data_IF_160818231845
#
_entry.id   IF_160818231845
#
_cell.length_a   1.000
_cell.length_b   1.000
_cell.length_c   1.000
_cell.angle_alpha   90.00
_cell.angle_beta   90.00
_cell.angle_gamma   90.00
#
_symmetry.space_group_name_H-M   'P 1'
#
loop_
_entity.id
_entity.type
_entity.pdbx_description
1 polymer ?
#
# COMPACT_ATOMS: atom_id res chain seq x y z
N UNK A 1 -18.60 35.31 74.42
CA UNK A 1 -19.04 36.85 74.39
C UNK A 1 -17.88 36.76 72.94
N UNK A 2 -18.70 37.41 71.71
CA UNK A 2 -17.87 37.91 70.74
C UNK A 2 -17.50 36.59 69.61
N UNK A 3 -18.59 36.85 68.73
CA UNK A 3 -18.43 36.15 67.25
C UNK A 3 -17.39 37.06 66.70
N UNK A 4 -16.90 35.98 65.83
CA UNK A 4 -15.96 36.59 65.01
C UNK A 4 -15.47 35.79 63.39
N UNK A 5 -16.64 35.92 62.75
CA UNK A 5 -17.10 35.82 61.55
C UNK A 5 -15.82 36.04 60.57
N UNK A 6 -15.30 35.24 60.17
CA UNK A 6 -14.07 35.07 59.26
C UNK A 6 -15.02 35.35 57.34
N UNK A 7 -14.84 36.37 56.90
CA UNK A 7 -15.16 36.36 55.02
C UNK A 7 -13.94 35.76 54.75
N UNK A 8 -14.39 34.86 53.97
CA UNK A 8 -13.36 34.21 52.92
C UNK A 8 -13.16 35.18 51.73
N UNK A 9 -11.82 35.61 50.60
CA UNK A 9 -12.72 36.22 49.57
C UNK A 9 -13.14 36.09 48.23
N UNK A 10 -13.46 36.02 47.09
CA UNK A 10 -14.40 35.61 46.56
C UNK A 10 -13.08 34.81 45.61
N UNK A 11 -13.48 33.69 44.77
CA UNK A 11 -12.77 32.84 44.01
C UNK A 11 -12.61 33.57 42.61
N UNK A 12 -11.11 33.53 42.68
CA UNK A 12 -11.26 34.22 40.93
C UNK A 12 -11.27 33.38 39.85
N UNK A 13 -11.85 34.31 38.95
CA UNK A 13 -12.45 33.36 37.72
C UNK A 13 -11.16 32.97 36.98
N UNK A 14 -11.45 31.40 37.14
CA UNK A 14 -10.51 30.41 36.00
C UNK A 14 -10.92 30.82 34.37
N UNK A 15 -9.85 31.70 34.26
CA UNK A 15 -10.25 31.71 32.32
C UNK A 15 -10.02 30.67 32.12
N UNK A 16 -11.13 30.59 30.78
CA UNK A 16 -10.86 29.11 30.02
C UNK A 16 -9.68 29.70 29.14
N UNK A 17 -8.76 28.73 29.62
CA UNK A 17 -7.66 28.77 28.26
C UNK A 17 -8.44 28.07 26.73
N UNK A 18 -8.49 28.90 25.76
CA UNK A 18 -9.29 28.12 24.42
C UNK A 18 -8.30 26.64 24.30
N UNK A 19 -8.93 25.67 24.46
CA UNK A 19 -7.84 24.73 24.30
C UNK A 19 -8.46 24.51 22.62
N UNK A 20 -7.46 24.84 21.81
CA UNK A 20 -6.97 24.08 20.40
C UNK A 20 -6.91 23.11 20.56
N UNK A 21 -8.08 22.42 19.36
CA UNK A 21 -7.64 21.03 18.80
C UNK A 21 -6.44 21.37 18.09
N UNK A 22 -5.55 19.90 18.74
CA UNK A 22 -4.45 19.58 17.76
C UNK A 22 -5.01 19.36 16.66
N UNK A 23 -3.64 20.11 15.17
CA UNK A 23 -4.25 20.83 13.98
C UNK A 23 -3.86 19.85 13.24
N UNK A 24 -4.22 18.46 13.44
CA UNK A 24 -3.63 17.20 12.72
C UNK A 24 -4.07 16.21 13.45
N UNK A 25 -5.61 16.03 13.44
CA UNK A 25 -6.60 14.86 13.43
C UNK A 25 -7.36 15.18 11.95
N UNK A 26 -6.89 13.85 11.51
CA UNK A 26 -7.74 13.57 10.50
C UNK A 26 -8.77 13.04 10.87
N UNK A 27 -10.43 13.86 9.48
CA UNK A 27 -11.07 14.71 9.44
C UNK A 27 -12.70 13.87 9.90
N UNK A 28 -13.56 15.24 9.97
CA UNK A 28 -14.80 14.26 10.80
C UNK A 28 -15.11 12.49 10.27
N UNK A 29 -16.03 12.03 11.26
CA UNK A 29 -16.24 10.55 10.80
C UNK A 29 -17.06 10.86 9.22
N UNK A 30 -16.46 9.79 8.41
CA UNK A 30 -17.61 9.48 7.22
C UNK A 30 -19.21 9.18 7.81
N UNK A 31 -19.86 9.34 7.71
CA UNK A 31 -21.51 8.98 7.67
C UNK A 31 -21.47 7.60 7.95
N UNK A 32 -21.57 6.70 8.97
CA UNK A 32 -21.91 5.31 9.52
C UNK A 32 -22.89 4.66 8.51
N UNK A 33 -22.41 4.26 7.34
CA UNK A 33 -23.09 2.97 6.88
C UNK A 33 -22.99 1.72 7.71
N UNK A 34 -24.83 1.64 7.97
CA UNK A 34 -24.75 0.48 8.60
C UNK A 34 -24.30 -1.19 8.54
N UNK A 35 -23.59 -1.30 9.32
CA UNK A 35 -22.40 -2.53 9.16
C UNK A 35 -21.59 -2.61 8.40
N UNK A 36 -20.35 -2.18 9.19
CA UNK A 36 -18.83 -2.18 9.42
C UNK A 36 -18.46 -3.18 8.89
N UNK A 37 -17.92 -3.22 7.75
CA UNK A 37 -16.98 -4.53 7.36
C UNK A 37 -16.15 -5.02 7.77
N UNK A 38 -16.03 -6.67 7.91
CA UNK A 38 -15.22 -6.91 8.67
C UNK A 38 -13.66 -6.66 7.75
N UNK A 39 -12.33 -6.76 8.85
CA UNK A 39 -11.41 -6.08 7.94
C UNK A 39 -11.33 -7.54 7.14
N UNK A 40 -10.34 -6.75 5.58
CA UNK A 40 -10.29 -7.89 4.49
C UNK A 40 -9.28 -9.07 4.66
N UNK A 41 -9.40 -10.23 5.08
CA UNK A 41 -8.41 -11.31 4.84
C UNK A 41 -8.38 -12.30 3.72
N UNK A 42 -7.96 -12.99 3.59
CA UNK A 42 -6.81 -13.74 2.68
C UNK A 42 -7.91 -14.86 2.07
N UNK A 43 -8.70 -15.53 2.88
CA UNK A 43 -10.23 -15.99 2.16
C UNK A 43 -10.75 -14.97 1.76
N UNK A 44 -11.19 -14.19 1.98
CA UNK A 44 -12.24 -13.56 1.59
C UNK A 44 -11.66 -13.14 -0.11
N UNK A 45 -10.30 -12.81 -0.23
CA UNK A 45 -9.89 -12.65 -1.51
C UNK A 45 -10.39 -13.81 -2.62
N UNK A 46 -10.17 -15.11 -1.60
CA UNK A 46 -10.46 -16.30 -2.60
C UNK A 46 -11.80 -16.23 -2.76
N UNK A 47 -12.55 -16.00 -2.06
CA UNK A 47 -14.18 -15.97 -1.71
C UNK A 47 -14.67 -15.04 -3.01
N UNK A 48 -13.85 -13.75 -3.11
CA UNK A 48 -14.44 -12.93 -4.41
C UNK A 48 -13.79 -13.72 -5.80
N UNK A 49 -13.06 -14.33 -5.87
CA UNK A 49 -12.92 -15.35 -6.90
C UNK A 49 -13.27 -16.42 -7.59
N UNK A 50 -13.44 -16.98 -6.51
CA UNK A 50 -14.43 -18.33 -6.27
C UNK A 50 -16.27 -17.77 -7.15
N UNK A 51 -16.66 -16.41 -6.95
CA UNK A 51 -17.89 -15.64 -7.77
C UNK A 51 -17.59 -15.59 -8.57
N UNK A 52 -16.21 -14.85 -9.00
CA UNK A 52 -16.31 -14.13 -10.35
C UNK A 52 -16.07 -12.74 -10.22
N UNK A 53 -16.19 -11.77 -8.88
CA UNK A 53 -16.29 -10.55 -8.08
C UNK A 53 -14.46 -10.24 -8.64
N UNK A 54 -14.22 -9.08 -9.05
CA UNK A 54 -12.96 -8.74 -9.50
C UNK A 54 -13.33 -7.55 -8.26
N UNK A 55 -11.49 -7.29 -7.86
CA UNK A 55 -11.31 -6.33 -6.94
C UNK A 55 -10.18 -5.44 -7.41
N UNK A 56 -10.14 -3.97 -6.84
CA UNK A 56 -9.18 -3.25 -6.61
C UNK A 56 -7.79 -3.56 -5.57
N UNK A 57 -6.75 -3.34 -5.98
CA UNK A 57 -5.58 -2.88 -5.42
C UNK A 57 -4.41 -2.08 -5.38
N UNK A 58 -4.35 -0.87 -4.25
CA UNK A 58 -3.51 0.18 -4.24
C UNK A 58 -2.07 -0.04 -3.75
N UNK A 59 -1.61 0.63 -4.03
CA UNK A 59 0.03 0.82 -3.17
C UNK A 59 -0.37 1.87 -2.39
N UNK A 60 0.26 2.42 -0.81
CA UNK A 60 0.02 3.41 0.30
C UNK A 60 1.25 3.19 0.46
N UNK A 61 1.68 4.28 1.26
CA UNK A 61 2.82 4.88 1.62
C UNK A 61 2.59 5.67 3.51
N UNK A 62 1.66 6.13 3.39
CA UNK A 62 1.42 7.28 4.15
C UNK A 62 0.25 7.16 5.24
N UNK A 63 0.06 7.59 6.02
CA UNK A 63 -1.57 7.52 6.71
C UNK A 63 -2.55 7.92 5.99
N UNK A 64 -2.30 9.21 5.43
CA UNK A 64 -3.53 9.55 4.86
C UNK A 64 -4.19 9.19 3.47
N UNK A 65 -3.42 8.61 2.83
CA UNK A 65 -3.50 8.17 1.09
C UNK A 65 -4.16 6.71 2.10
N UNK A 66 -3.53 5.76 2.85
CA UNK A 66 -4.50 4.70 3.90
C UNK A 66 -5.44 5.09 3.81
N UNK A 67 -5.92 6.12 4.71
CA UNK A 67 -7.30 6.39 5.40
C UNK A 67 -8.35 6.56 3.68
N UNK A 68 -8.00 7.34 2.77
CA UNK A 68 -8.54 7.78 1.75
C UNK A 68 -8.98 6.50 1.09
N UNK A 69 -8.23 5.58 1.07
CA UNK A 69 -7.90 4.35 -0.01
C UNK A 69 -9.09 3.31 0.78
N UNK A 70 -9.01 3.33 2.27
CA UNK A 70 -9.52 2.34 2.80
C UNK A 70 -11.36 3.00 2.82
N UNK A 71 -11.47 4.00 3.20
CA UNK A 71 -12.44 4.66 3.03
C UNK A 71 -13.18 4.57 1.40
N UNK A 72 -12.59 4.73 1.08
CA UNK A 72 -13.36 4.50 -0.36
C UNK A 72 -13.06 2.84 -0.66
N UNK A 73 -13.22 1.96 0.27
CA UNK A 73 -13.26 0.16 0.25
C UNK A 73 -12.26 -0.30 -1.14
N UNK A 74 -10.79 0.09 -0.74
CA UNK A 74 -10.20 -0.81 -1.75
C UNK A 74 -9.82 -1.82 -0.29
N UNK A 75 -9.94 -2.70 -1.01
CA UNK A 75 -9.89 -4.22 -0.37
C UNK A 75 -8.56 -4.25 0.48
N UNK A 76 -7.75 -4.38 -0.44
CA UNK A 76 -6.01 -4.58 -0.17
C UNK A 76 -4.88 -3.31 -0.48
N UNK A 77 -4.14 -3.10 0.52
CA UNK A 77 -3.20 -1.92 0.00
C UNK A 77 -1.71 -2.40 0.27
N UNK A 78 -1.09 -2.15 -0.72
CA UNK A 78 0.44 -2.76 -0.66
C UNK A 78 0.76 -1.98 -0.27
N UNK A 79 1.73 -1.69 0.69
CA UNK A 79 3.61 -1.06 0.72
C UNK A 79 4.64 -1.34 0.07
N UNK A 80 4.37 -1.20 -1.37
CA UNK A 80 5.44 -1.99 -1.92
C UNK A 80 6.56 -1.17 -1.99
N UNK A 81 7.95 -1.85 -2.74
CA UNK A 81 9.28 -1.78 -2.42
C UNK A 81 9.33 -0.45 -4.10
N UNK A 82 8.26 -0.38 -4.25
CA UNK A 82 8.28 1.14 -4.90
C UNK A 82 8.11 2.17 -4.62
N UNK A 83 8.11 2.39 -3.01
CA UNK A 83 8.02 3.12 -2.26
C UNK A 83 9.76 3.70 -2.67
N UNK A 84 10.56 3.21 -3.05
CA UNK A 84 12.02 3.40 -3.43
C UNK A 84 11.99 4.70 -4.48
N UNK A 85 11.04 4.43 -5.77
CA UNK A 85 10.97 5.43 -6.41
C UNK A 85 9.76 6.73 -6.11
N UNK A 86 8.95 6.25 -5.56
CA UNK A 86 7.91 7.12 -5.72
C UNK A 86 7.51 8.12 -3.83
N UNK A 87 8.59 7.27 -2.90
CA UNK A 87 8.86 8.40 -1.59
C UNK A 87 10.14 8.49 -1.48
N UNK A 88 11.12 8.10 -2.05
CA UNK A 88 12.45 8.24 -1.43
C UNK A 88 13.07 9.19 -3.05
N UNK A 89 12.45 8.65 -3.89
CA UNK A 89 13.37 9.33 -5.17
C UNK A 89 14.54 8.71 -5.36
N UNK A 90 14.55 7.24 -5.63
CA UNK A 90 15.62 6.65 -5.94
C UNK A 90 15.56 6.09 -7.35
N UNK A 91 16.63 5.57 -8.10
CA UNK A 91 16.66 5.56 -9.57
C UNK A 91 15.19 4.11 -9.90
N UNK A 92 15.72 2.96 -9.15
CA UNK A 92 15.09 1.70 -8.74
C UNK A 92 15.10 0.78 -7.74
N UNK A 93 13.90 -0.37 -7.08
CA UNK A 93 13.87 -0.79 -5.89
C UNK A 93 14.26 -0.90 -4.94
N UNK A 94 16.20 -1.48 -6.01
CA UNK A 94 16.96 -1.93 -5.05
C UNK A 94 17.75 -1.17 -3.77
N UNK A 95 17.76 -0.10 -3.56
CA UNK A 95 18.30 0.56 -2.85
C UNK A 95 17.44 0.50 -1.40
N UNK A 96 16.45 0.35 -1.36
CA UNK A 96 15.27 0.67 -0.48
C UNK A 96 15.61 -0.84 0.48
N UNK A 97 16.28 -0.45 1.93
CA UNK A 97 15.80 -1.35 3.09
C UNK A 97 14.80 -1.72 3.62
N UNK A 98 14.89 -2.39 4.43
CA UNK A 98 13.85 -3.12 5.55
C UNK A 98 13.43 -1.89 6.54
N UNK A 99 14.33 -1.36 6.91
CA UNK A 99 14.47 -0.15 8.13
C UNK A 99 13.72 1.43 7.21
N UNK A 100 14.14 1.51 5.95
CA UNK A 100 13.27 2.55 5.36
C UNK A 100 11.47 2.22 4.72
N UNK A 101 11.52 0.74 4.84
CA UNK A 101 9.95 0.69 4.46
C UNK A 101 8.95 0.14 5.94
N UNK A 102 10.28 0.11 6.79
CA UNK A 102 9.09 -0.49 8.14
C UNK A 102 8.17 0.60 8.37
N UNK A 103 8.95 2.03 8.81
CA UNK A 103 7.90 3.43 9.06
C UNK A 103 6.52 3.57 8.34
N UNK A 104 7.10 3.11 6.85
CA UNK A 104 5.59 3.68 5.55
C UNK A 104 4.68 2.54 6.26
N UNK A 105 5.34 1.06 6.54
CA UNK A 105 4.42 -0.14 6.70
C UNK A 105 3.42 0.79 8.16
N UNK A 106 3.80 0.82 8.94
CA UNK A 106 3.57 1.21 10.18
C UNK A 106 2.25 2.53 9.97
N UNK A 107 2.80 3.47 9.43
CA UNK A 107 1.80 4.39 8.61
C UNK A 107 0.40 3.71 8.48
N UNK A 108 0.54 3.06 6.78
CA UNK A 108 -0.46 2.36 6.11
C UNK A 108 -1.54 1.81 7.19
N UNK A 109 -0.68 0.45 8.26
CA UNK A 109 -1.59 0.16 9.07
C UNK A 109 -2.57 0.99 10.08
N UNK A 110 -1.99 2.11 10.48
CA UNK A 110 -2.44 3.22 11.02
C UNK A 110 -3.25 3.76 10.58
N UNK A 111 -3.38 4.36 9.14
CA UNK A 111 -4.71 4.77 8.53
C UNK A 111 -5.66 3.24 7.97
N UNK A 112 -5.43 2.14 8.07
CA UNK A 112 -6.60 1.47 7.54
C UNK A 112 -7.03 0.43 9.04
N UNK A 113 -8.82 0.69 8.61
CA UNK A 113 -9.58 -0.31 9.46
C UNK A 113 -9.87 -1.59 8.63
N UNK A 114 -10.18 -1.36 7.47
CA UNK A 114 -10.87 -2.39 6.47
C UNK A 114 -10.13 -3.54 5.65
N UNK A 115 -9.39 -2.38 5.02
CA UNK A 115 -7.84 -3.72 3.94
C UNK A 115 -7.10 -4.11 4.50
N UNK A 116 -6.66 -4.98 3.86
CA UNK A 116 -5.43 -5.84 4.15
C UNK A 116 -4.28 -5.22 4.18
N UNK A 117 -3.55 -4.81 4.45
CA UNK A 117 -2.17 -4.37 4.47
C UNK A 117 -1.30 -5.48 4.11
N UNK A 118 -0.21 -5.28 3.06
CA UNK A 118 0.51 -6.51 2.36
C UNK A 118 1.86 -5.61 2.61
N UNK A 119 2.91 -5.81 2.76
CA UNK A 119 4.19 -5.09 3.16
C UNK A 119 5.31 -6.04 2.14
N UNK A 120 6.00 -5.32 1.31
CA UNK A 120 7.24 -6.21 0.10
C UNK A 120 8.09 -6.22 1.04
N UNK A 121 8.93 -7.29 0.96
CA UNK A 121 10.07 -8.03 1.16
C UNK A 121 11.00 -7.50 0.66
N UNK A 122 12.25 -5.90 0.39
CA UNK A 122 12.45 -5.53 -0.34
C UNK A 122 14.02 -6.52 -0.47
N UNK A 123 14.54 -5.98 -1.91
CA UNK A 123 15.92 -6.89 -2.61
C UNK A 123 17.03 -6.84 -1.18
N UNK A 124 17.31 -7.94 -1.35
CA UNK A 124 18.31 -8.55 0.03
C UNK A 124 17.99 -9.04 1.23
N UNK A 125 16.72 -8.91 1.37
CA UNK A 125 15.79 -9.51 2.60
C UNK A 125 15.54 -10.71 2.42
N UNK A 126 15.19 -11.71 1.35
CA UNK A 126 15.30 -13.12 1.53
C UNK A 126 15.90 -13.50 0.37
N UNK A 127 16.89 -13.32 -0.52
CA UNK A 127 17.17 -14.34 -1.42
C UNK A 127 18.41 -14.98 -0.62
N UNK A 128 18.85 -14.56 0.39
CA UNK A 128 19.90 -15.38 0.73
C UNK A 128 19.03 -17.07 0.98
N UNK A 129 17.77 -16.86 1.49
CA UNK A 129 17.42 -18.39 2.07
C UNK A 129 16.14 -17.83 2.70
N UNK A 130 15.80 -19.36 3.35
CA UNK A 130 13.75 -19.37 3.91
C UNK A 130 14.05 -18.37 5.48
N UNK A 131 15.49 -18.43 6.03
CA UNK A 131 15.43 -18.38 7.27
C UNK A 131 15.28 -16.76 7.45
N UNK A 132 16.18 -16.37 6.47
CA UNK A 132 16.18 -14.83 5.90
C UNK A 132 14.76 -14.45 5.88
N UNK A 133 14.28 -14.66 4.87
CA UNK A 133 12.67 -14.49 4.55
C UNK A 133 11.75 -14.55 5.61
N UNK A 134 12.31 -15.22 6.66
CA UNK A 134 11.35 -15.98 7.87
C UNK A 134 11.53 -14.15 8.73
N UNK A 135 12.95 -14.42 9.19
CA UNK A 135 13.18 -12.98 10.10
C UNK A 135 12.84 -11.57 9.81
N UNK A 136 12.63 -11.79 7.78
CA UNK A 136 12.13 -10.01 7.54
C UNK A 136 10.83 -10.13 7.82
N UNK A 137 10.30 -10.92 7.14
CA UNK A 137 8.58 -11.17 7.14
C UNK A 137 8.03 -11.17 9.18
N UNK A 138 8.63 -11.91 9.94
CA UNK A 138 8.44 -11.59 11.04
C UNK A 138 8.71 -10.16 11.85
N UNK A 139 9.24 -9.66 11.15
CA UNK A 139 9.84 -7.52 11.36
C UNK A 139 8.13 -7.12 10.96
N UNK A 140 8.36 -7.32 9.74
CA UNK A 140 7.12 -6.73 9.00
C UNK A 140 5.97 -6.92 9.62
N UNK A 141 5.41 -8.13 9.99
CA UNK A 141 4.19 -8.20 10.95
C UNK A 141 4.74 -7.96 12.38
N UNK A 142 5.06 -8.47 13.52
CA UNK A 142 5.30 -7.86 14.35
C UNK A 142 5.38 -6.37 14.89
N UNK A 143 6.37 -5.96 14.43
CA UNK A 143 6.97 -4.43 14.80
C UNK A 143 6.12 -3.91 13.60
N UNK A 144 5.91 -3.72 11.77
CA UNK A 144 5.22 -3.34 11.54
C UNK A 144 3.53 -3.17 11.13
N UNK A 145 3.18 -4.61 11.88
CA UNK A 145 1.83 -4.68 11.73
C UNK A 145 1.28 -5.43 10.64
N UNK A 146 2.30 -5.80 9.40
CA UNK A 146 1.62 -5.79 8.34
C UNK A 146 0.56 -7.30 8.48
N UNK A 147 0.08 -7.85 7.77
CA UNK A 147 -1.13 -8.54 7.60
C UNK A 147 -0.57 -9.68 6.78
N UNK A 148 0.15 -9.20 5.80
CA UNK A 148 1.07 -10.13 4.91
C UNK A 148 1.71 -10.28 4.11
N UNK A 149 2.75 -10.53 3.56
CA UNK A 149 4.56 -10.41 2.52
C UNK A 149 3.90 -10.46 1.21
N UNK A 150 5.17 -9.64 0.48
CA UNK A 150 5.11 -10.22 -0.72
C UNK A 150 6.39 -10.29 -1.36
N UNK A 151 6.88 -11.17 -2.17
CA UNK A 151 8.08 -11.46 -2.55
C UNK A 151 8.03 -11.49 -3.88
N UNK A 152 9.06 -11.33 -4.79
CA UNK A 152 9.04 -11.51 -6.21
C UNK A 152 9.96 -12.89 -6.48
N UNK A 153 9.64 -13.45 -7.37
CA UNK A 153 10.19 -14.38 -8.25
C UNK A 153 9.45 -15.92 -8.22
N UNK A 154 9.59 -16.97 -9.19
CA UNK A 154 9.38 -17.86 -9.45
C UNK A 154 9.65 -18.72 -8.40
N UNK A 155 9.91 -20.36 -9.51
CA UNK A 155 10.08 -21.70 -8.29
C UNK A 155 11.31 -21.38 -8.02
N UNK A 156 12.30 -20.51 -8.32
CA UNK A 156 13.61 -20.53 -7.45
C UNK A 156 13.37 -20.26 -5.71
N UNK A 157 12.10 -18.96 -5.66
CA UNK A 157 12.09 -18.97 -4.20
C UNK A 157 10.91 -19.77 -3.44
N UNK A 158 10.36 -20.43 -3.98
CA UNK A 158 8.96 -22.00 -3.55
C UNK A 158 9.84 -22.11 -1.56
N UNK A 159 11.16 -22.36 -1.30
CA UNK A 159 11.55 -22.26 -0.28
C UNK A 159 11.08 -21.86 0.85
N UNK A 160 11.32 -20.12 0.55
CA UNK A 160 10.84 -19.29 1.12
C UNK A 160 9.34 -18.93 1.59
N UNK A 161 8.85 -19.42 0.28
CA UNK A 161 7.06 -19.24 0.10
C UNK A 161 6.68 -20.59 1.36
N UNK A 162 7.16 -21.69 1.51
CA UNK A 162 6.99 -22.72 1.94
C UNK A 162 7.78 -22.36 3.24
N UNK A 163 8.14 -22.01 3.53
CA UNK A 163 8.72 -21.36 5.01
C UNK A 163 7.84 -20.45 6.17
N UNK A 164 7.07 -19.38 4.95
CA UNK A 164 6.81 -18.48 5.51
C UNK A 164 5.39 -18.80 5.86
N UNK A 165 4.37 -19.50 4.68
CA UNK A 165 3.21 -19.93 5.05
C UNK A 165 3.08 -20.89 6.04
N UNK A 166 4.45 -21.84 6.10
CA UNK A 166 4.12 -22.63 7.09
C UNK A 166 4.36 -22.33 8.47
N UNK A 167 4.90 -21.00 9.10
CA UNK A 167 4.70 -20.55 9.98
C UNK A 167 3.83 -19.63 10.18
N UNK A 168 2.60 -19.94 9.24
CA UNK A 168 1.59 -18.94 9.27
C UNK A 168 1.30 -17.43 9.07
N UNK A 169 2.45 -17.21 8.27
CA UNK A 169 2.73 -15.84 7.78
C UNK A 169 2.04 -15.58 5.86
N UNK A 170 1.36 -14.92 5.47
CA UNK A 170 0.64 -15.15 3.98
C UNK A 170 1.28 -14.59 3.09
N UNK A 171 1.71 -14.90 2.34
CA UNK A 171 2.39 -14.70 0.81
C UNK A 171 1.56 -14.33 0.21
N UNK A 172 1.78 -13.17 -0.87
CA UNK A 172 1.77 -12.90 -1.85
C UNK A 172 2.89 -13.31 -3.06
N UNK A 173 2.84 -13.81 -4.02
CA UNK A 173 4.13 -14.17 -4.76
C UNK A 173 3.54 -13.22 -6.03
N UNK A 174 5.34 -12.77 -6.91
CA UNK A 174 5.15 -11.81 -7.88
C UNK A 174 5.55 -12.69 -8.94
N UNK A 175 5.17 -12.65 -10.18
CA UNK A 175 5.89 -13.02 -11.39
C UNK A 175 5.65 -12.07 -12.80
N UNK A 176 6.44 -12.52 -13.33
CA UNK A 176 6.42 -11.10 -14.61
C UNK A 176 7.42 -10.61 -14.53
N UNK A 177 7.80 -9.44 -14.84
CA UNK A 177 8.95 -8.50 -14.64
C UNK A 177 8.54 -8.20 -13.51
N UNK A 178 9.73 -8.29 -12.90
CA UNK A 178 10.03 -8.13 -11.12
C UNK A 178 10.77 -6.71 -11.31
N UNK A 179 10.61 -6.13 -10.66
CA UNK A 179 11.99 -4.89 -10.49
C UNK A 179 13.34 -5.42 -9.23
N UNK A 180 12.92 -5.75 -8.64
CA UNK A 180 14.11 -6.57 -8.32
C UNK A 180 15.31 -7.22 -8.75
N UNK A 181 14.98 -7.58 -10.10
CA UNK A 181 15.25 -8.38 -11.05
C UNK A 181 15.54 -7.36 -11.86
N UNK A 182 15.60 -6.31 -12.33
CA UNK A 182 15.88 -5.36 -13.56
C UNK A 182 16.86 -5.73 -14.25
N UNK A 183 18.02 -5.49 -13.38
CA UNK A 183 19.16 -5.66 -14.24
C UNK A 183 19.59 -6.55 -15.05
N UNK A 184 18.87 -8.13 -13.98
CA UNK A 184 19.22 -9.08 -15.07
C UNK A 184 18.22 -9.77 -16.12
N UNK A 185 17.01 -8.88 -16.15
CA UNK A 185 15.96 -8.88 -17.01
C UNK A 185 16.30 -7.92 -18.22
N UNK A 186 17.36 -7.32 -18.10
CA UNK A 186 17.66 -6.10 -19.00
C UNK A 186 16.64 -5.26 -19.27
N UNK A 187 15.92 -4.56 -18.25
CA UNK A 187 15.22 -3.22 -17.95
C UNK A 187 13.99 -4.17 -18.27
N UNK A 188 13.06 -2.72 -18.10
CA UNK A 188 11.23 -2.74 -18.56
C UNK A 188 11.09 -3.64 -19.45
N UNK A 189 11.04 -4.83 -19.49
CA UNK A 189 10.57 -5.66 -20.88
C UNK A 189 9.31 -6.65 -20.06
N UNK A 190 8.25 -7.29 -21.07
CA UNK A 190 7.20 -7.89 -21.44
C UNK A 190 7.84 -9.35 -21.39
N UNK A 191 7.16 -9.94 -20.03
CA UNK A 191 7.73 -11.11 -19.72
C UNK A 191 6.79 -12.43 -20.06
N UNK A 192 7.19 -13.33 -20.43
CA UNK A 192 6.34 -14.50 -20.78
C UNK A 192 5.82 -15.01 -22.30
N UNK A 193 6.42 -14.39 -22.87
CA UNK A 193 6.22 -14.72 -24.06
C UNK A 193 6.83 -16.06 -24.85
N UNK A 194 6.07 -16.67 -25.65
CA UNK A 194 6.84 -18.25 -26.31
C UNK A 194 6.72 -19.18 -25.11
N UNK A 195 7.58 -20.06 -25.31
CA UNK A 195 7.95 -20.73 -23.86
C UNK A 195 8.37 -20.24 -22.89
N UNK A 196 8.64 -18.85 -22.57
CA UNK A 196 8.59 -18.52 -21.34
C UNK A 196 7.22 -18.42 -20.90
N UNK A 197 6.52 -18.26 -21.22
CA UNK A 197 4.79 -18.25 -20.67
C UNK A 197 4.21 -19.52 -20.19
N UNK A 198 5.00 -20.80 -20.63
CA UNK A 198 4.65 -22.02 -19.91
C UNK A 198 5.32 -22.04 -18.90
N UNK A 199 6.67 -21.69 -18.58
CA UNK A 199 7.57 -21.34 -17.33
C UNK A 199 6.72 -20.73 -16.23
N UNK A 200 6.44 -19.46 -16.81
CA UNK A 200 5.37 -18.94 -15.91
C UNK A 200 4.36 -19.45 -14.99
N UNK A 201 3.36 -20.24 -15.75
CA UNK A 201 2.55 -20.37 -15.51
C UNK A 201 3.47 -21.82 -14.41
N UNK A 202 3.92 -22.62 -14.47
CA UNK A 202 4.64 -23.85 -13.54
C UNK A 202 5.34 -23.27 -12.48
N UNK A 203 5.84 -21.97 -12.47
CA UNK A 203 5.86 -21.10 -11.67
C UNK A 203 5.23 -20.95 -10.60
N UNK A 204 3.96 -20.07 -11.70
CA UNK A 204 2.76 -20.23 -10.51
C UNK A 204 2.34 -20.84 -10.23
N UNK A 205 1.95 -22.23 -10.48
CA UNK A 205 1.19 -23.79 -9.68
C UNK A 205 2.54 -23.95 -8.75
N UNK A 206 3.83 -23.88 -9.04
CA UNK A 206 4.39 -24.29 -7.35
C UNK A 206 4.78 -23.28 -6.54
N UNK A 207 4.45 -22.14 -6.92
CA UNK A 207 4.10 -20.67 -5.68
C UNK A 207 2.68 -21.40 -5.08
N UNK A 208 1.35 -21.70 -5.59
CA UNK A 208 0.15 -21.54 -5.03
C UNK A 208 1.03 -23.19 -4.33
N UNK A 209 0.97 -24.34 -4.66
CA UNK A 209 1.54 -25.43 -4.07
C UNK A 209 2.23 -25.08 -2.77
N UNK A 210 3.48 -24.07 -2.50
CA UNK A 210 4.24 -23.92 -1.55
C UNK A 210 3.69 -22.79 -0.73
N UNK A 211 2.21 -22.74 -0.56
CA UNK A 211 1.15 -21.74 -0.14
C UNK A 211 0.74 -20.49 -0.65
N UNK A 212 1.51 -19.72 -1.34
CA UNK A 212 1.23 -18.68 -1.72
C UNK A 212 -0.24 -17.98 -1.82
N UNK A 213 -1.03 -17.05 -0.90
CA UNK A 213 -2.29 -17.10 -1.20
C UNK A 213 -2.86 -16.46 -2.08
N UNK A 214 -1.86 -15.43 -3.57
CA UNK A 214 -1.80 -14.55 -4.15
C UNK A 214 -0.55 -14.81 -5.39
N UNK A 215 -1.08 -14.41 -6.77
CA UNK A 215 0.36 -14.10 -7.61
C UNK A 215 -0.15 -12.42 -8.01
N UNK A 216 0.56 -11.58 -8.01
CA UNK A 216 1.04 -10.91 -8.81
C UNK A 216 1.94 -10.91 -10.13
N UNK A 217 0.94 -10.26 -11.22
CA UNK A 217 1.39 -10.83 -12.98
C UNK A 217 1.69 -9.41 -13.24
N UNK A 218 3.06 -8.82 -13.42
CA UNK A 218 3.11 -7.48 -13.99
C UNK A 218 3.89 -8.10 -15.34
N UNK A 219 3.49 -7.05 -15.99
CA UNK A 219 4.08 -6.75 -17.79
C UNK A 219 3.62 -8.28 -18.21
N UNK A 220 3.08 -8.93 -18.04
CA UNK A 220 2.96 -10.33 -18.68
C UNK A 220 1.78 -10.21 -20.11
N UNK A 221 1.77 -11.36 -20.86
CA UNK A 221 1.08 -10.94 -22.45
C UNK A 221 -0.02 -11.19 -21.41
N UNK A 222 -1.37 -11.04 -22.10
CA UNK A 222 -3.29 -10.89 -21.51
C UNK A 222 -3.40 -12.52 -21.39
N UNK A 223 -3.15 -13.21 -23.20
CA UNK A 223 -3.38 -14.50 -22.72
C UNK A 223 -2.63 -15.15 -22.13
N UNK A 224 -1.18 -15.42 -21.73
CA UNK A 224 -0.27 -16.14 -20.53
C UNK A 224 -1.16 -15.50 -19.43
N UNK A 225 -1.48 -14.82 -18.67
CA UNK A 225 -2.05 -13.85 -17.59
C UNK A 225 -3.53 -14.59 -17.45
N UNK A 226 -4.50 -14.40 -18.64
CA UNK A 226 -5.50 -15.39 -18.43
C UNK A 226 -5.26 -17.20 -18.00
N UNK A 227 -4.47 -17.79 -18.92
CA UNK A 227 -4.55 -18.77 -18.23
C UNK A 227 -4.25 -19.33 -17.09
N UNK A 228 -2.91 -18.35 -16.87
CA UNK A 228 -2.24 -18.73 -15.29
C UNK A 228 -3.55 -18.66 -14.72
N UNK A 229 -4.60 -17.38 -14.34
CA UNK A 229 -5.80 -17.02 -13.74
C UNK A 229 -6.95 -18.49 -13.68
N UNK A 230 -7.52 -19.04 -14.72
CA UNK A 230 -7.84 -20.04 -15.10
C UNK A 230 -7.18 -21.74 -14.58
N UNK A 231 -5.81 -21.87 -14.07
CA UNK A 231 -5.03 -22.77 -13.92
C UNK A 231 -4.96 -22.69 -11.80
N UNK A 232 -5.26 -21.38 -11.54
CA UNK A 232 -4.44 -21.07 -10.19
C UNK A 232 -6.06 -20.92 -9.34
N UNK A 233 -6.25 -21.57 -8.36
CA UNK A 233 -7.05 -21.64 -6.89
C UNK A 233 -7.05 -20.24 -6.40
N UNK A 234 -5.95 -19.97 -6.54
CA UNK A 234 -5.89 -18.03 -5.73
C UNK A 234 -6.10 -17.69 -6.43
N UNK A 235 -6.59 -16.16 -6.00
CA UNK A 235 -6.45 -15.03 -7.36
C UNK A 235 -5.07 -14.62 -7.67
N UNK A 236 -5.34 -13.93 -8.87
CA UNK A 236 -4.53 -13.73 -9.27
C UNK A 236 -4.64 -11.90 -9.51
N UNK A 237 -2.98 -11.32 -9.54
CA UNK A 237 -3.46 -9.86 -8.98
C UNK A 237 -2.71 -9.38 -10.49
N UNK A 238 -3.56 -7.97 -11.92
CA UNK A 238 -2.93 -7.98 -12.68
C UNK A 238 -2.08 -6.75 -12.64
N UNK A 239 -1.00 -6.12 -12.94
CA UNK A 239 -0.86 -4.96 -13.53
C UNK A 239 0.32 -4.99 -14.76
N UNK A 240 -0.69 -4.32 -16.00
CA UNK A 240 0.04 -4.32 -17.05
C UNK A 240 0.01 -6.22 -17.69
N UNK A 241 -1.09 -6.67 -17.13
CA UNK A 241 -1.26 -8.28 -17.71
C UNK A 241 -2.74 -8.55 -18.04
N UNK A 242 -3.28 -7.74 -18.72
CA UNK A 242 -4.41 -7.69 -19.56
C UNK A 242 -5.85 -7.41 -18.71
N UNK A 243 -6.88 -7.68 -18.86
CA UNK A 243 -8.45 -7.80 -18.23
C UNK A 243 -8.60 -8.83 -17.35
N UNK A 244 -8.33 -9.86 -17.79
CA UNK A 244 -8.45 -11.51 -17.41
C UNK A 244 -7.97 -11.81 -15.95
N UNK A 245 -7.40 -10.99 -15.28
CA UNK A 245 -7.01 -11.70 -13.60
C UNK A 245 -8.28 -11.50 -12.34
N UNK A 246 -7.90 -11.80 -11.65
CA UNK A 246 -9.13 -11.43 -10.42
C UNK A 246 -9.11 -10.44 -9.92
N UNK A 247 -8.33 -9.98 -9.57
CA UNK A 247 -7.49 -8.26 -9.30
C UNK A 247 -6.73 -7.19 -10.07
N UNK A 248 -6.54 -5.76 -10.10
CA UNK A 248 -5.62 -5.45 -10.73
C UNK A 248 -5.16 -3.78 -9.67
N UNK A 249 -3.62 -4.30 -9.86
CA UNK A 249 -3.10 -3.37 -8.92
C UNK A 249 -2.49 -1.97 -9.99
N UNK A 250 -2.37 -0.47 -9.17
CA UNK A 250 -1.80 0.11 -9.60
C UNK A 250 -0.88 0.74 -8.21
N UNK A 251 0.26 1.81 -8.75
CA UNK A 251 1.32 2.28 -7.94
C UNK A 251 -0.03 3.57 -7.76
N UNK A 252 -0.43 4.35 -6.55
CA UNK A 252 -1.25 4.91 -6.21
C UNK A 252 -0.86 6.67 -7.05
N UNK A 253 0.48 7.01 -6.60
CA UNK A 253 0.40 7.93 -7.46
C UNK A 253 0.73 8.35 -8.93
N UNK A 254 0.54 7.01 -9.33
CA UNK A 254 0.36 7.06 -10.95
C UNK A 254 -1.68 6.79 -11.28
N UNK A 255 -2.05 6.26 -10.21
CA UNK A 255 -3.66 5.94 -10.64
C UNK A 255 -4.22 7.78 -10.39
N UNK A 256 -3.76 8.48 -9.06
CA UNK A 256 -3.99 9.51 -9.00
C UNK A 256 -3.38 10.88 -10.17
N UNK A 257 -2.73 10.75 -11.06
CA UNK A 257 -1.76 11.48 -11.83
C UNK A 257 -1.10 12.37 -11.19
N UNK A 258 -0.26 11.99 -9.95
CA UNK A 258 1.39 12.56 -9.62
C UNK A 258 2.43 13.05 -10.64
N UNK A 259 2.30 11.98 -10.81
CA UNK A 259 3.68 11.39 -11.77
C UNK A 259 3.48 12.25 -13.07
N UNK A 260 4.36 13.42 -12.88
CA UNK A 260 4.48 14.60 -13.89
C UNK A 260 5.23 14.10 -15.61
N UNK A 261 5.73 12.59 -15.49
CA UNK A 261 6.81 12.05 -16.45
C UNK A 261 6.04 11.08 -17.66
N UNK A 262 7.27 10.44 -17.87
CA UNK A 262 6.36 9.70 -18.77
C UNK A 262 5.36 8.51 -18.25
N UNK A 263 4.56 8.12 -18.46
CA UNK A 263 4.03 6.90 -17.63
C UNK A 263 3.80 5.45 -18.92
N UNK A 264 3.91 5.04 -17.78
CA UNK A 264 4.12 3.01 -19.04
C UNK A 264 2.72 2.95 -19.39
N UNK A 265 2.47 2.26 -20.33
CA UNK A 265 1.46 2.11 -21.37
C UNK A 265 -0.32 1.63 -20.23
N UNK A 266 0.19 0.65 -19.51
CA UNK A 266 -0.84 -0.34 -18.61
C UNK A 266 -1.32 1.34 -17.72
N UNK A 267 -0.43 2.54 -17.38
CA UNK A 267 -1.16 3.11 -16.36
C UNK A 267 -2.53 4.01 -16.92
N UNK A 268 -3.16 4.35 -16.19
CA UNK A 268 -4.45 4.91 -16.48
C UNK A 268 -4.80 6.32 -15.46
N UNK A 269 -4.22 7.49 -15.72
CA UNK A 269 -4.77 8.23 -14.07
C UNK A 269 -6.41 8.18 -14.00
N UNK A 270 -6.60 8.36 -13.03
CA UNK A 270 -7.99 8.96 -12.56
C UNK A 270 -8.28 10.16 -12.23
N UNK A 271 -7.41 10.72 -12.18
CA UNK A 271 -7.32 12.30 -11.18
C UNK A 271 -5.93 12.82 -11.95
N UNK A 272 -5.82 14.37 -11.81
CA UNK A 272 -4.69 14.84 -12.07
C UNK A 272 -4.14 15.74 -10.67
N UNK A 273 -4.16 14.95 -9.70
CA UNK A 273 -3.63 15.23 -8.38
C UNK A 273 -2.25 16.40 -8.35
N UNK A 274 -1.60 15.93 -9.30
CA UNK A 274 0.03 16.54 -9.26
C UNK A 274 -0.47 17.96 -9.74
N UNK A 275 -1.43 18.10 -10.86
CA UNK A 275 -1.49 19.44 -11.29
C UNK A 275 -2.11 20.49 -10.34
N UNK A 276 -3.18 19.74 -9.39
CA UNK A 276 -4.10 20.89 -8.63
C UNK A 276 -2.94 21.12 -7.41
N UNK A 277 -1.83 19.96 -6.96
CA UNK A 277 -1.27 20.80 -5.46
C UNK A 277 -0.48 21.60 -6.25
N UNK A 278 0.04 21.68 -7.81
CA UNK A 278 1.40 22.75 -8.59
C UNK A 278 0.23 24.46 -8.07
N UNK A 279 -0.61 23.92 -8.59
CA UNK A 279 -1.55 25.16 -8.58
C UNK A 279 -1.87 25.90 -6.90
N UNK A 280 -2.27 24.97 -6.26
CA UNK A 280 -2.66 25.52 -4.83
C UNK A 280 -1.33 25.63 -3.97
N UNK A 281 0.14 25.67 -4.64
CA UNK A 281 0.92 25.83 -3.78
C UNK A 281 1.62 26.71 -4.25
N UNK A 282 1.21 27.66 -6.07
CA UNK A 282 1.31 29.08 -6.32
C UNK A 282 0.41 30.24 -5.82
N UNK A 283 -0.89 29.62 -5.56
CA UNK A 283 -1.98 30.33 -4.92
C UNK A 283 -1.22 30.68 -3.75
N UNK A 284 -1.21 29.66 -2.78
CA UNK A 284 -0.55 30.44 -1.61
C UNK A 284 0.71 31.23 -1.49
N UNK A 285 1.86 30.32 -2.34
CA UNK A 285 2.65 31.77 -2.12
C UNK A 285 2.59 32.82 -3.10
N UNK A 286 1.75 33.20 -3.78
CA UNK A 286 1.23 34.19 -4.11
C UNK A 286 0.98 34.71 -2.78
N UNK A 287 -0.47 34.91 -2.25
CA UNK A 287 -1.08 34.88 -1.13
C UNK A 287 0.17 35.51 0.02
N UNK A 288 0.55 35.01 -0.08
CA UNK A 288 1.94 35.21 1.19
C UNK A 288 2.90 36.30 0.83
N UNK A 289 3.27 36.35 -0.60
CA UNK A 289 4.07 37.17 -1.15
C UNK A 289 3.07 38.51 -0.93
N UNK A 290 2.26 38.49 -1.50
CA UNK A 290 1.12 39.57 -1.54
C UNK A 290 0.20 40.46 0.08
N UNK A 291 0.84 39.53 0.70
CA UNK A 291 0.51 39.92 2.01
C UNK A 291 -1.07 39.47 2.44
N UNK A 292 -1.77 38.83 1.59
CA UNK A 292 -2.96 37.93 1.67
C UNK A 292 -3.60 37.13 2.54
N UNK A 293 -2.31 36.54 3.10
CA UNK A 293 -2.39 35.02 3.71
C UNK A 293 -1.63 35.79 4.74
N UNK A 294 -1.80 34.98 6.29
CA UNK A 294 -3.29 35.01 6.52
C UNK A 294 -3.98 36.17 6.82
N UNK A 295 -5.44 36.01 6.88
CA UNK A 295 -6.59 36.88 7.00
C UNK A 295 -6.91 37.03 8.68
N UNK A 296 -7.55 37.64 8.82
CA UNK A 296 -8.28 37.93 10.20
C UNK A 296 -9.00 36.24 10.18
N UNK A 297 -9.55 35.66 9.81
CA UNK A 297 -10.21 34.15 10.14
C UNK A 297 -8.95 32.93 10.08
N UNK A 298 -8.01 33.65 9.78
CA UNK A 298 -6.81 32.64 9.55
C UNK A 298 -5.68 33.05 11.09
N UNK A 299 -6.12 34.24 11.75
CA UNK A 299 -5.13 34.61 12.68
C UNK A 299 -5.76 34.63 14.09
N UNK A 300 -4.95 34.30 15.54
CA UNK A 300 -5.33 34.10 16.29
C UNK A 300 -5.35 35.54 17.07
N UNK A 301 -6.40 36.41 17.86
CA UNK A 301 -6.31 37.24 18.18
C UNK A 301 -6.05 37.13 20.24
#
# INVERSE_FOLDING_TARGET
>A
MSDGSFHAPATADRAHADEVAPPYRSGAPAPATTGRPKRTRIHHLRELKERGERWPMLTAYDVYTAEIFDDAGIPVLLVGDSAANNVYGYANTLPVTVDEMMPLVKAVVRGTKNALVVADLPFGSYQIGPEQALTTAIRFMKEGGAHAVKLEGGARFVPQVDALAGSGIPVMAHLGFTPQSEHALGGFRIQGRGDAGERLIEDALALQAAGAFAVVLEMVPADVAKRVTAELVIPTIGIGAGLDTDAQVLVWSDMAGMNRGRKPRFVKPYADVGSILFDAARQYAAEVRGGEYPDTEHSYS
#
